data_IF_677600272628
#
_entry.id   IF_677600272628
#
_cell.length_a   1.000
_cell.length_b   1.000
_cell.length_c   1.000
_cell.angle_alpha   90.00
_cell.angle_beta   90.00
_cell.angle_gamma   90.00
#
_symmetry.space_group_name_H-M   'P 1'
#
loop_
_entity.id
_entity.type
_entity.pdbx_description
1 polymer ?
#
# COMPACT_ATOMS: atom_id res chain seq x y z
N UNK A 1 -2.67 14.77 1.29
CA UNK A 1 -2.34 15.07 0.50
C UNK A 1 -0.86 15.09 1.00
N UNK A 2 -0.12 14.21 -0.52
CA UNK A 2 1.28 13.81 -0.44
C UNK A 2 1.69 14.51 -1.71
N UNK A 3 2.59 15.41 -2.17
CA UNK A 3 3.26 15.46 -3.05
C UNK A 3 4.41 15.28 -3.01
N UNK A 4 5.15 14.69 -4.28
CA UNK A 4 6.57 14.35 -4.72
C UNK A 4 7.22 14.98 -5.89
N UNK A 5 8.40 15.65 -5.62
CA UNK A 5 8.93 16.71 -6.70
C UNK A 5 10.23 16.26 -6.96
N UNK A 6 10.51 15.62 -7.88
CA UNK A 6 11.92 15.08 -8.56
C UNK A 6 12.60 14.22 -8.40
N UNK A 7 11.45 13.47 -7.59
CA UNK A 7 12.10 12.09 -6.60
C UNK A 7 12.78 11.00 -7.65
N UNK A 8 13.96 11.22 -7.23
CA UNK A 8 14.98 10.29 -7.39
C UNK A 8 15.69 9.20 -6.20
N UNK A 9 15.75 7.50 -7.13
CA UNK A 9 16.09 6.82 -5.76
C UNK A 9 17.46 5.75 -6.96
N UNK A 10 18.37 5.91 -6.59
CA UNK A 10 20.02 5.04 -7.02
C UNK A 10 20.44 3.95 -6.08
N UNK A 11 20.72 2.65 -6.93
CA UNK A 11 21.57 1.69 -6.02
C UNK A 11 22.45 1.75 -6.66
N UNK A 12 23.98 2.37 -6.05
CA UNK A 12 25.12 2.09 -6.36
C UNK A 12 24.91 2.79 -8.36
N UNK A 13 25.19 2.46 -9.31
CA UNK A 13 25.06 2.66 -10.59
C UNK A 13 23.70 2.25 -11.54
N UNK A 14 22.91 1.75 -10.39
CA UNK A 14 21.37 1.62 -11.44
C UNK A 14 20.57 2.31 -10.46
N UNK A 15 20.42 3.55 -11.51
CA UNK A 15 18.80 4.43 -11.01
C UNK A 15 17.71 3.95 -11.35
N UNK A 16 16.57 3.41 -9.99
CA UNK A 16 15.52 3.16 -10.07
C UNK A 16 14.51 4.00 -9.96
N UNK A 17 14.35 5.24 -9.35
CA UNK A 17 13.42 6.22 -9.57
C UNK A 17 14.42 7.14 -10.22
N UNK A 18 13.64 7.92 -11.67
CA UNK A 18 14.23 9.37 -12.32
C UNK A 18 13.25 9.81 -12.62
N UNK A 19 13.14 11.22 -11.42
CA UNK A 19 12.76 12.44 -11.82
C UNK A 19 11.38 11.74 -11.38
N UNK A 20 10.56 11.71 -10.60
CA UNK A 20 9.46 11.30 -10.58
C UNK A 20 8.86 12.21 -9.43
N UNK A 21 7.65 12.81 -10.57
CA UNK A 21 7.02 14.50 -9.89
C UNK A 21 5.49 13.68 -9.96
N UNK A 22 4.80 13.67 -8.86
CA UNK A 22 3.37 13.60 -8.79
C UNK A 22 2.64 13.89 -7.23
N UNK A 23 1.28 14.15 -7.21
CA UNK A 23 0.77 14.21 -5.77
C UNK A 23 -0.56 13.23 -5.98
N UNK A 24 -0.42 12.92 -4.60
CA UNK A 24 -1.36 11.78 -4.03
C UNK A 24 -2.05 12.40 -3.37
N UNK A 25 -3.59 12.82 -3.80
CA UNK A 25 -4.75 12.68 -2.66
C UNK A 25 -5.63 11.98 -1.80
N UNK A 26 -6.59 12.49 -1.95
CA UNK A 26 -7.66 11.77 -0.96
C UNK A 26 -8.39 10.71 -2.07
N UNK A 27 -7.48 9.82 -2.53
CA UNK A 27 -8.50 8.89 -3.72
C UNK A 27 -7.80 7.37 -3.83
N UNK A 28 -8.17 6.68 -4.39
CA UNK A 28 -7.37 5.30 -4.91
C UNK A 28 -6.82 5.01 -6.16
N UNK A 29 -5.58 5.50 -5.58
CA UNK A 29 -4.58 5.73 -6.83
C UNK A 29 -3.54 4.00 -7.30
N UNK A 30 -4.32 3.66 -8.31
CA UNK A 30 -3.01 2.41 -8.96
C UNK A 30 -1.65 2.62 -9.47
N UNK A 31 -1.02 2.07 -9.11
CA UNK A 31 0.83 1.63 -9.97
C UNK A 31 0.82 0.72 -10.21
N UNK A 32 0.59 1.11 -11.87
CA UNK A 32 0.67 -0.31 -12.44
C UNK A 32 2.07 -0.37 -13.50
N UNK A 33 2.64 -1.12 -13.88
CA UNK A 33 3.57 -1.04 -14.65
C UNK A 33 4.99 -2.88 -14.18
N UNK A 34 5.57 -3.41 -15.23
CA UNK A 34 6.80 -4.10 -15.09
C UNK A 34 7.46 -4.30 -14.56
N UNK A 35 7.38 -5.72 -13.55
CA UNK A 35 8.73 -6.04 -12.90
C UNK A 35 9.65 -4.83 -13.16
N UNK A 36 10.35 -4.62 -11.92
CA UNK A 36 11.93 -3.62 -12.05
C UNK A 36 11.49 -2.54 -12.09
N UNK A 37 10.14 -1.79 -12.60
CA UNK A 37 9.97 -0.83 -12.79
C UNK A 37 10.16 0.57 -11.80
N UNK A 38 10.30 -0.07 -10.65
CA UNK A 38 10.74 0.48 -9.34
C UNK A 38 9.45 1.26 -8.55
N UNK A 39 8.17 0.69 -8.54
CA UNK A 39 7.08 0.18 -7.98
C UNK A 39 7.25 0.62 -6.85
N UNK A 40 7.74 -0.45 -5.84
CA UNK A 40 7.90 -0.56 -4.92
C UNK A 40 8.70 0.32 -4.07
N UNK A 41 9.88 0.32 -4.66
CA UNK A 41 11.13 1.29 -4.13
C UNK A 41 10.31 3.02 -3.96
N UNK A 42 9.37 3.24 -5.00
CA UNK A 42 8.37 4.58 -5.52
C UNK A 42 7.75 4.95 -3.99
N UNK A 43 6.78 3.65 -3.61
CA UNK A 43 5.73 3.28 -2.40
C UNK A 43 7.21 3.47 -0.98
N UNK A 44 7.81 2.70 -0.74
CA UNK A 44 8.58 2.95 0.08
C UNK A 44 9.46 3.91 0.61
N UNK A 45 9.58 5.20 -0.39
CA UNK A 45 10.42 6.09 -0.69
C UNK A 45 9.07 6.78 0.41
N UNK A 46 8.23 6.84 -0.07
CA UNK A 46 6.50 7.67 0.52
C UNK A 46 6.75 7.48 2.07
N UNK A 47 7.38 6.33 2.55
CA UNK A 47 6.96 6.31 3.70
C UNK A 47 8.17 6.30 4.25
N UNK A 48 9.25 7.05 3.40
CA UNK A 48 11.14 6.49 4.44
C UNK A 48 11.35 5.21 4.66
N UNK A 49 11.16 4.20 4.28
CA UNK A 49 11.09 3.23 4.26
C UNK A 49 12.35 2.59 3.91
N UNK A 50 12.45 3.55 2.38
CA UNK A 50 13.88 3.65 1.38
C UNK A 50 13.96 5.23 1.48
N UNK A 51 15.06 5.47 1.93
CA UNK A 51 15.92 7.25 1.38
C UNK A 51 16.10 7.30 0.00
N UNK A 52 15.15 8.44 -0.57
CA UNK A 52 15.70 8.85 -2.12
C UNK A 52 17.05 9.78 -1.63
N UNK A 53 17.69 9.76 -2.67
CA UNK A 53 19.04 10.11 -3.58
C UNK A 53 19.07 11.49 -4.29
N UNK A 54 17.82 11.68 -3.80
CA UNK A 54 17.00 13.37 -4.75
C UNK A 54 15.75 13.87 -4.20
N UNK A 55 15.26 15.12 -4.81
CA UNK A 55 14.20 15.23 -4.88
C UNK A 55 13.36 15.47 -3.61
N UNK A 56 12.24 16.10 -3.16
CA UNK A 56 11.44 16.28 -2.11
C UNK A 56 10.24 15.33 -2.02
N UNK A 57 9.72 14.84 -0.81
CA UNK A 57 8.48 14.66 -0.69
C UNK A 57 7.49 14.99 0.17
N UNK A 58 6.79 15.96 0.10
CA UNK A 58 5.73 16.48 1.51
C UNK A 58 4.31 16.29 2.00
N UNK A 59 4.80 16.15 2.86
CA UNK A 59 3.31 15.36 3.70
C UNK A 59 2.66 16.69 3.98
N UNK A 60 1.37 17.25 3.98
CA UNK A 60 0.99 18.12 4.49
C UNK A 60 1.22 19.46 4.27
N UNK A 61 1.89 19.47 3.46
CA UNK A 61 3.09 20.92 2.89
C UNK A 61 4.54 20.64 3.51
N UNK A 62 4.83 19.87 4.45
CA UNK A 62 5.95 20.07 5.23
C UNK A 62 7.50 18.74 4.39
N UNK A 63 8.07 19.15 4.07
CA UNK A 63 9.32 18.32 3.81
C UNK A 63 9.43 17.04 4.75
N UNK A 64 9.61 15.77 4.26
CA UNK A 64 9.62 14.64 5.66
C UNK A 64 10.83 14.24 5.37
N UNK A 65 11.42 14.74 4.43
CA UNK A 65 13.14 14.82 4.11
C UNK A 65 14.16 15.72 5.09
N UNK A 66 13.33 17.48 6.04
CA UNK A 66 13.81 17.77 6.44
C UNK A 66 14.10 17.32 7.53
N UNK A 67 15.15 18.20 8.56
CA UNK A 67 16.26 18.16 9.88
C UNK A 67 15.07 17.85 10.55
N UNK A 68 15.09 16.70 11.49
CA UNK A 68 13.27 17.21 12.83
C UNK A 68 12.01 17.29 12.46
N UNK A 69 12.35 16.75 10.99
CA UNK A 69 10.55 15.87 10.74
C UNK A 69 10.17 14.89 11.52
N UNK A 70 9.03 14.76 12.19
CA UNK A 70 8.57 13.53 13.18
C UNK A 70 7.53 12.31 12.33
N UNK A 71 8.63 11.57 11.60
CA UNK A 71 8.00 10.51 10.19
C UNK A 71 7.42 9.48 11.26
N UNK A 72 7.70 8.97 12.34
CA UNK A 72 7.15 8.72 13.70
C UNK A 72 5.79 8.75 13.21
N UNK A 73 5.15 9.78 13.50
CA UNK A 73 3.95 10.80 13.28
C UNK A 73 3.00 10.75 12.14
N UNK A 74 3.74 10.98 10.88
CA UNK A 74 3.35 10.63 9.54
C UNK A 74 2.97 8.92 9.05
N UNK A 75 4.09 8.28 9.87
CA UNK A 75 3.50 6.70 10.07
C UNK A 75 2.55 6.03 10.40
N UNK A 76 1.69 6.52 11.51
CA UNK A 76 0.43 6.67 12.30
C UNK A 76 -0.25 7.22 11.05
N UNK A 77 -0.72 8.06 10.45
CA UNK A 77 -1.20 8.54 9.65
C UNK A 77 -1.45 7.88 7.94
N UNK A 78 0.00 7.36 7.76
CA UNK A 78 0.35 6.72 6.81
C UNK A 78 1.06 5.33 6.47
N UNK A 79 -0.07 4.44 7.04
CA UNK A 79 0.44 2.87 7.06
C UNK A 79 0.69 2.61 5.70
N UNK A 80 1.34 1.29 6.00
CA UNK A 80 1.95 0.18 4.96
C UNK A 80 1.29 -1.05 4.74
N UNK A 81 1.12 -1.68 4.01
CA UNK A 81 0.58 -3.46 3.87
C UNK A 81 1.70 -3.76 3.07
N UNK A 82 2.43 -5.04 3.41
CA UNK A 82 3.23 -5.25 2.45
C UNK A 82 2.71 -6.57 1.82
N UNK A 83 4.13 -6.56 0.79
CA UNK A 83 3.66 -8.05 -0.25
C UNK A 83 3.55 -9.49 0.70
N UNK A 84 4.61 -9.37 1.90
CA UNK A 84 4.72 -10.33 2.92
C UNK A 84 4.13 -9.91 4.32
N UNK A 85 3.54 -10.59 4.69
CA UNK A 85 2.54 -10.32 5.74
C UNK A 85 3.06 -9.62 7.22
N UNK A 86 4.54 -9.92 7.06
CA UNK A 86 5.41 -9.12 8.52
C UNK A 86 4.23 -9.48 9.79
N UNK A 87 3.60 -10.45 10.23
CA UNK A 87 3.23 -10.90 11.51
C UNK A 87 4.17 -10.79 12.08
N UNK A 88 3.77 -10.65 13.27
CA UNK A 88 4.70 -10.89 14.60
C UNK A 88 4.81 -12.37 14.67
N UNK A 89 5.49 -13.20 14.76
CA UNK A 89 5.30 -14.64 14.98
C UNK A 89 4.95 -15.36 16.34
N UNK A 90 5.40 -14.39 17.57
CA UNK A 90 5.31 -15.03 18.49
C UNK A 90 3.72 -14.30 19.48
N UNK A 91 3.40 -13.85 18.39
CA UNK A 91 1.74 -12.68 19.12
C UNK A 91 1.05 -13.31 18.16
N UNK A 92 -0.62 -13.81 18.81
CA UNK A 92 -1.56 -14.25 18.31
C UNK A 92 -2.41 -13.29 17.30
N UNK A 93 -3.43 -13.42 16.26
CA UNK A 93 -4.16 -12.24 15.28
C UNK A 93 -4.22 -11.24 16.36
N UNK A 94 -5.08 -11.09 17.12
CA UNK A 94 -5.49 -10.00 18.05
C UNK A 94 -4.19 -9.33 18.75
N UNK A 95 -3.49 -9.88 19.44
CA UNK A 95 -2.02 -9.11 20.06
C UNK A 95 -1.00 -8.94 18.55
N UNK A 96 -1.61 -9.14 17.51
CA UNK A 96 -0.53 -8.62 16.15
C UNK A 96 -1.36 -7.32 15.70
N UNK A 97 -2.81 -7.25 16.15
CA UNK A 97 -3.40 -5.97 15.71
C UNK A 97 -3.31 -4.91 17.10
N UNK A 98 -3.09 -5.18 18.15
CA UNK A 98 -3.31 -4.64 19.51
C UNK A 98 -1.55 -3.93 19.35
N UNK A 99 -0.97 -4.32 19.00
CA UNK A 99 0.68 -4.11 18.98
C UNK A 99 0.75 -2.44 18.95
N UNK A 100 0.36 -2.07 17.59
CA UNK A 100 0.68 -0.39 17.50
C UNK A 100 -0.41 0.19 18.19
N UNK A 101 -0.99 0.20 18.77
CA UNK A 101 -2.03 0.87 19.70
C UNK A 101 -1.52 0.38 20.99
N UNK A 102 -0.73 -0.28 21.49
CA UNK A 102 0.01 -0.32 22.83
C UNK A 102 1.07 0.90 22.77
N UNK A 103 1.66 0.12 21.36
CA UNK A 103 2.98 0.74 21.74
C UNK A 103 3.70 1.68 21.07
N UNK A 104 2.72 2.47 20.39
CA UNK A 104 2.35 4.04 19.95
C UNK A 104 1.77 4.75 20.42
N UNK A 105 0.38 4.16 20.43
CA UNK A 105 -0.56 5.34 20.72
C UNK A 105 -0.78 4.75 22.71
N UNK A 106 0.29 4.28 23.02
CA UNK A 106 -0.23 4.28 24.24
C UNK A 106 -1.16 3.64 24.97
N UNK A 107 -2.27 2.83 24.33
CA UNK A 107 -4.04 2.76 24.57
C UNK A 107 -3.45 1.76 25.68
N UNK A 108 -4.59 1.85 26.48
CA UNK A 108 -4.90 0.46 27.61
C UNK A 108 -5.28 -1.02 27.46
N UNK A 109 -4.65 -2.08 27.99
CA UNK A 109 -4.99 -3.30 27.08
C UNK A 109 -6.06 -3.95 26.37
N UNK A 110 -7.26 -2.96 27.51
CA UNK A 110 -8.47 -3.47 26.98
C UNK A 110 -9.52 -2.80 25.98
N UNK A 111 -8.94 -1.10 25.79
CA UNK A 111 -9.37 -0.30 25.23
C UNK A 111 -8.69 -0.50 23.51
N UNK A 112 -7.61 -1.15 23.61
CA UNK A 112 -6.41 -1.77 22.43
C UNK A 112 -7.44 -3.21 21.89
N UNK A 113 -7.56 -3.89 22.58
CA UNK A 113 -8.36 -5.31 22.14
C UNK A 113 -9.70 -4.96 21.57
N UNK A 114 -10.38 -3.74 21.87
CA UNK A 114 -11.94 -3.78 21.53
C UNK A 114 -11.94 -3.30 20.39
N UNK A 115 -10.74 -2.32 19.92
CA UNK A 115 -10.34 -1.80 18.60
C UNK A 115 -10.26 -2.77 17.63
N UNK A 116 -9.24 -3.50 18.09
CA UNK A 116 -8.48 -4.68 17.12
C UNK A 116 -9.60 -5.74 17.26
N UNK A 117 -10.42 -5.82 18.07
CA UNK A 117 -11.97 -6.85 17.65
C UNK A 117 -12.85 -6.42 16.60
N UNK A 118 -12.98 -4.99 16.60
CA UNK A 118 -13.67 -4.24 15.27
C UNK A 118 -12.96 -4.60 14.02
N UNK A 119 -11.70 -3.80 14.20
CA UNK A 119 -10.85 -4.45 12.92
C UNK A 119 -10.78 -5.85 12.46
N UNK A 120 -10.89 -6.85 13.29
CA UNK A 120 -10.80 -8.23 12.98
C UNK A 120 -12.01 -8.78 12.13
N UNK A 121 -12.91 -7.85 12.83
CA UNK A 121 -14.54 -8.12 11.96
C UNK A 121 -14.67 -7.43 10.41
N UNK A 122 -14.14 -6.14 10.61
CA UNK A 122 -14.01 -5.74 8.83
C UNK A 122 -12.94 -6.26 8.00
N UNK A 123 -12.65 -7.61 8.23
CA UNK A 123 -11.67 -8.41 7.96
C UNK A 123 -12.10 -9.44 7.58
N UNK A 124 -13.11 -10.29 8.37
CA UNK A 124 -13.71 -11.52 8.41
C UNK A 124 -12.31 -12.52 9.22
N UNK A 125 -11.98 -11.67 10.08
CA UNK A 125 -10.79 -12.51 11.23
C UNK A 125 -10.96 -12.76 12.60
N UNK A 126 -12.39 -12.35 13.05
CA UNK A 126 -13.03 -12.67 14.39
C UNK A 126 -12.75 -13.79 15.25
N UNK A 127 -13.32 -14.98 14.38
CA UNK A 127 -13.07 -16.19 14.60
C UNK A 127 -11.54 -16.78 14.88
N UNK A 128 -10.95 -16.07 14.44
CA UNK A 128 -9.40 -16.53 14.59
C UNK A 128 -7.94 -15.73 15.70
N UNK A 129 -9.01 -14.76 15.98
CA UNK A 129 -8.60 -13.38 16.96
C UNK A 129 -7.46 -14.43 18.03
N UNK A 130 -7.71 -15.75 18.12
CA UNK A 130 -6.72 -16.26 19.64
C UNK A 130 -5.55 -17.38 18.16
N UNK A 131 -5.50 -17.42 17.41
CA UNK A 131 -5.10 -18.14 16.73
C UNK A 131 -3.21 -17.87 16.24
N UNK A 132 -2.11 -18.40 16.36
CA UNK A 132 -0.90 -17.57 15.72
C UNK A 132 -1.00 -17.81 14.22
N UNK A 133 -0.30 -16.75 13.93
CA UNK A 133 0.34 -16.42 12.69
C UNK A 133 0.79 -17.73 11.60
N UNK A 134 1.03 -18.72 12.23
CA UNK A 134 1.76 -19.93 11.25
C UNK A 134 0.61 -21.30 11.35
N UNK A 135 -0.83 -20.88 11.73
CA UNK A 135 -1.82 -21.60 11.83
C UNK A 135 -2.73 -20.82 10.49
N UNK A 136 -2.45 -19.95 9.67
CA UNK A 136 -3.20 -18.98 8.99
C UNK A 136 -2.67 -19.32 7.85
N UNK A 137 -3.63 -19.67 6.87
CA UNK A 137 -3.21 -18.96 5.40
C UNK A 137 -3.04 -18.11 4.59
N UNK A 138 -2.08 -17.46 4.13
CA UNK A 138 -1.24 -16.40 2.96
C UNK A 138 -2.40 -15.91 3.61
N UNK A 139 -3.59 -15.87 2.70
CA UNK A 139 -4.64 -15.08 3.22
C UNK A 139 -5.32 -14.05 3.86
N UNK A 140 -5.07 -15.46 4.87
CA UNK A 140 -5.63 -15.34 6.49
C UNK A 140 -4.73 -13.86 6.94
N UNK A 141 -2.91 -14.36 6.75
CA UNK A 141 -2.50 -13.38 7.51
C UNK A 141 -2.40 -12.24 6.82
N UNK A 142 -2.38 -11.63 5.42
CA UNK A 142 -2.78 -10.47 4.55
C UNK A 142 -3.90 -9.86 5.40
N UNK A 143 -4.95 -10.75 5.51
CA UNK A 143 -6.11 -9.60 5.84
C UNK A 143 -5.80 -9.17 7.04
N UNK A 144 -5.40 -9.90 8.36
CA UNK A 144 -4.67 -9.69 9.07
C UNK A 144 -3.66 -8.27 9.70
N UNK A 145 -2.56 -8.52 8.61
CA UNK A 145 -1.94 -7.33 8.02
C UNK A 145 -3.05 -5.99 7.84
N UNK A 146 -3.57 -6.32 7.10
CA UNK A 146 -4.87 -5.36 6.84
C UNK A 146 -5.30 -4.56 7.98
N UNK A 147 -5.93 -5.51 8.81
CA UNK A 147 -6.31 -5.15 9.82
C UNK A 147 -5.43 -4.07 11.22
N UNK A 148 -4.27 -4.85 11.28
CA UNK A 148 -3.32 -4.22 11.82
C UNK A 148 -3.08 -2.50 11.38
N UNK A 149 -3.47 -2.62 9.90
CA UNK A 149 -2.84 -1.34 9.03
C UNK A 149 -4.01 -0.31 9.70
N UNK A 150 -5.28 -0.61 9.66
CA UNK A 150 -6.82 -0.16 9.79
C UNK A 150 -6.62 0.09 11.67
N UNK A 151 -6.61 -0.82 12.33
CA UNK A 151 -6.49 -0.09 13.67
C UNK A 151 -5.91 1.45 14.29
N UNK A 152 -5.11 1.60 13.27
CA UNK A 152 -4.09 3.19 13.50
C UNK A 152 -5.06 4.01 13.19
N UNK A 153 -6.37 3.67 12.55
CA UNK A 153 -7.18 5.15 11.97
C UNK A 153 -6.13 6.07 10.92
N UNK A 154 -5.16 5.11 9.88
CA UNK A 154 -4.86 5.89 8.78
C UNK A 154 -5.57 6.96 8.34
N UNK A 155 -4.92 8.25 7.45
CA UNK A 155 -6.00 8.74 6.37
C UNK A 155 -5.66 8.38 5.48
N UNK A 156 -4.02 7.43 5.09
CA UNK A 156 -3.61 6.89 3.61
C UNK A 156 -3.28 5.01 4.09
N UNK A 157 -3.13 4.24 3.34
CA UNK A 157 -2.82 3.10 3.72
C UNK A 157 -1.68 2.76 2.06
N UNK A 158 -0.57 2.35 2.31
CA UNK A 158 -0.13 2.38 0.92
C UNK A 158 0.35 0.53 1.15
N UNK A 159 -0.60 0.00 -0.02
CA UNK A 159 -0.35 -1.23 -0.95
C UNK A 159 0.95 -1.83 -1.46
N UNK A 160 2.23 -2.30 -0.66
CA UNK A 160 3.08 -3.31 -1.66
C UNK A 160 3.02 -4.29 -2.55
N UNK A 161 2.06 -4.93 -3.37
CA UNK A 161 1.66 -6.19 -3.99
C UNK A 161 1.04 -6.74 -2.80
N UNK A 162 -0.13 -6.75 -2.39
CA UNK A 162 -0.72 -7.18 -1.71
C UNK A 162 -1.28 -8.89 -1.25
N UNK A 163 -1.22 -9.33 -2.82
CA UNK A 163 -1.74 -10.55 -3.43
C UNK A 163 -0.75 -10.72 -4.06
N UNK A 164 0.21 -10.91 -4.20
CA UNK A 164 1.90 -11.17 -5.01
C UNK A 164 2.21 -12.55 -3.99
N UNK A 165 2.61 -12.78 -3.24
CA UNK A 165 2.59 -14.06 -2.48
C UNK A 165 1.70 -15.04 -2.16
N UNK A 166 0.23 -15.14 -2.32
CA UNK A 166 -0.50 -15.41 -2.19
C UNK A 166 -0.81 -16.34 -3.19
N UNK A 167 -1.42 -17.73 -2.97
CA UNK A 167 -2.21 -18.06 -4.12
C UNK A 167 -3.14 -17.86 -4.17
N UNK A 168 -3.54 -18.28 -5.79
CA UNK A 168 -4.85 -17.97 -6.55
C UNK A 168 -5.63 -18.22 -5.95
N UNK A 169 -6.16 -19.13 -5.21
CA UNK A 169 -7.83 -19.63 -4.62
C UNK A 169 -7.54 -18.32 -3.61
N UNK A 170 -6.94 -18.13 -2.52
CA UNK A 170 -7.01 -17.14 -1.65
C UNK A 170 -6.73 -15.83 -2.02
N UNK A 171 -6.35 -14.77 -3.66
CA UNK A 171 -6.44 -13.55 -3.60
C UNK A 171 -7.67 -12.66 -3.87
N UNK A 172 -9.22 -13.81 -4.03
CA UNK A 172 -10.73 -12.91 -3.92
C UNK A 172 -10.76 -12.74 -2.61
N UNK A 173 -10.59 -13.09 -1.65
CA UNK A 173 -10.99 -12.89 -0.15
C UNK A 173 -10.11 -11.51 0.42
N UNK A 174 -9.29 -11.41 -0.44
CA UNK A 174 -7.92 -9.96 0.00
C UNK A 174 -8.35 -9.25 -0.73
N UNK A 175 -8.91 -9.07 -2.01
CA UNK A 175 -9.26 -8.32 -3.33
C UNK A 175 -10.50 -8.16 -2.48
N UNK A 176 -11.48 -8.33 -2.35
CA UNK A 176 -12.90 -8.14 -1.41
C UNK A 176 -12.70 -7.29 -0.36
N UNK A 177 -11.89 -7.44 0.46
CA UNK A 177 -11.66 -6.19 1.83
C UNK A 177 -11.01 -5.26 1.13
N UNK A 178 -10.09 -4.92 0.39
CA UNK A 178 -9.38 -3.69 -0.53
C UNK A 178 -10.94 -3.07 -1.07
N UNK A 179 -11.49 -3.69 -1.94
CA UNK A 179 -12.73 -3.40 -2.43
C UNK A 179 -13.71 -2.53 -1.64
N UNK A 180 -14.23 -3.47 -0.30
CA UNK A 180 -14.90 -2.88 1.01
C UNK A 180 -13.90 -1.52 1.15
N UNK A 181 -12.68 -1.35 1.35
CA UNK A 181 -12.11 -0.14 1.94
C UNK A 181 -12.36 1.22 0.74
N UNK A 182 -12.14 0.90 -0.64
CA UNK A 182 -12.57 1.59 -1.65
C UNK A 182 -13.52 2.20 -1.31
N UNK A 183 -14.38 1.48 -1.48
CA UNK A 183 -15.73 2.30 -1.57
C UNK A 183 -16.37 2.56 -0.06
N UNK A 184 -15.85 2.41 0.91
CA UNK A 184 -15.73 3.22 2.57
C UNK A 184 -14.98 4.31 2.35
N UNK A 185 -14.38 4.96 1.51
CA UNK A 185 -14.11 6.58 0.88
C UNK A 185 -12.16 6.21 1.61
N UNK A 186 -11.89 5.24 1.50
CA UNK A 186 -10.17 4.48 2.60
C UNK A 186 -9.22 4.96 1.56
N UNK A 187 -8.08 6.48 1.30
CA UNK A 187 -7.22 6.72 0.67
C UNK A 187 -6.34 5.48 0.34
N UNK A 188 -6.14 5.35 -0.52
CA UNK A 188 -5.10 4.20 -1.11
C UNK A 188 -4.33 4.51 -2.27
N UNK A 189 -2.78 3.72 -1.47
CA UNK A 189 -1.80 3.60 -2.80
C UNK A 189 -1.21 2.66 -3.14
N UNK A 190 -1.92 1.99 -4.25
CA UNK A 190 -1.58 0.48 -4.58
C UNK A 190 -0.84 -0.25 -5.63
N UNK A 191 0.26 -0.68 -5.31
CA UNK A 191 1.06 -1.69 -6.30
C UNK A 191 0.39 -2.65 -6.39
N UNK A 192 -0.19 -3.10 -7.93
CA UNK A 192 -0.48 -4.35 -7.85
C UNK A 192 -0.34 -5.14 -9.13
N UNK A 193 -0.56 -6.40 -9.58
CA UNK A 193 -0.63 -6.99 -11.31
C UNK A 193 -2.00 -7.20 -11.37
N UNK A 194 -3.37 -7.24 -10.17
CA UNK A 194 -4.48 -7.39 -10.85
C UNK A 194 -5.40 -6.39 -11.09
N UNK A 195 -4.89 -6.55 -13.08
CA UNK A 195 -5.41 -5.32 -13.82
C UNK A 195 -7.39 -5.17 -13.77
N UNK A 196 -7.80 -6.25 -13.45
CA UNK A 196 -9.39 -6.45 -13.08
C UNK A 196 -9.64 -5.59 -11.39
N UNK A 197 -8.85 -5.86 -10.96
CA UNK A 197 -9.08 -4.94 -9.65
C UNK A 197 -8.83 -3.87 -9.95
N UNK A 198 -7.48 -3.33 -10.39
CA UNK A 198 -7.40 -1.74 -10.39
C UNK A 198 -8.38 -0.85 -11.58
N UNK A 199 -8.79 -1.66 -12.06
CA UNK A 199 -10.01 -1.11 -13.20
C UNK A 199 -10.76 -0.59 -12.36
N UNK A 200 -11.44 -1.82 -11.75
CA UNK A 200 -12.87 -1.50 -11.09
C UNK A 200 -12.60 -0.51 -9.59
N UNK A 201 -11.56 -0.62 -9.01
CA UNK A 201 -11.48 0.38 -7.47
C UNK A 201 -11.00 1.91 -7.84
N UNK A 202 -9.89 2.15 -8.72
CA UNK A 202 -8.98 2.98 -9.02
C UNK A 202 -9.83 4.06 -9.18
N UNK A 203 -9.42 5.70 -8.89
CA UNK A 203 -10.23 6.49 -9.28
C UNK A 203 -8.84 7.32 -10.27
N UNK A 204 -7.89 6.74 -10.06
CA UNK A 204 -6.62 6.89 -10.61
C UNK A 204 -5.34 5.87 -10.91
N UNK A 205 -5.01 6.16 -12.54
CA UNK A 205 -3.54 5.05 -12.53
C UNK A 205 -2.40 5.74 -12.73
N UNK A 206 -1.27 5.43 -11.94
CA UNK A 206 0.30 5.50 -12.38
C UNK A 206 0.43 4.70 -12.99
N UNK A 207 0.76 4.91 -14.55
CA UNK A 207 1.76 3.60 -14.88
C UNK A 207 3.11 4.09 -15.12
N UNK A 208 4.03 3.15 -14.18
CA UNK A 208 5.51 3.34 -14.04
C UNK A 208 6.12 2.31 -14.98
N UNK A 209 7.29 2.90 -15.72
CA UNK A 209 8.21 2.01 -16.96
C UNK A 209 9.40 2.96 -16.90
N UNK A 210 10.60 2.07 -16.94
CA UNK A 210 11.66 2.70 -17.65
C UNK A 210 12.23 3.88 -16.62
N UNK A 211 11.93 3.09 -15.15
CA UNK A 211 12.07 4.35 -14.07
C UNK A 211 11.20 5.51 -14.14
N UNK A 212 10.88 5.87 -15.07
CA UNK A 212 9.99 7.71 -15.05
C UNK A 212 8.37 7.05 -14.63
N UNK A 213 7.53 7.63 -14.58
CA UNK A 213 6.14 7.90 -14.50
C UNK A 213 5.75 7.90 -16.39
N UNK A 214 5.39 6.80 -17.19
CA UNK A 214 4.70 7.33 -18.10
C UNK A 214 3.28 7.45 -18.84
N UNK A 215 2.67 7.47 -17.76
CA UNK A 215 1.21 7.40 -17.94
C UNK A 215 0.61 8.11 -16.57
N UNK A 216 -0.11 9.00 -16.40
CA UNK A 216 -1.32 9.49 -15.40
C UNK A 216 -1.97 9.92 -15.58
N UNK A 217 -3.87 8.85 -15.76
CA UNK A 217 -4.95 9.36 -15.59
C UNK A 217 -5.65 8.62 -15.24
N UNK A 218 -7.35 8.45 -16.02
CA UNK A 218 -7.99 7.14 -15.31
C UNK A 218 -8.34 6.50 -15.65
N UNK A 219 -8.41 5.02 -15.06
CA UNK A 219 -8.72 3.67 -15.34
C UNK A 219 -9.41 4.13 -16.89
N UNK A 220 -10.65 4.67 -16.46
CA UNK A 220 -11.22 4.38 -18.21
C UNK A 220 -10.52 4.41 -19.23
N UNK A 221 -9.76 5.27 -19.07
CA UNK A 221 -8.46 6.04 -20.62
C UNK A 221 -7.44 5.05 -20.57
N UNK A 222 -6.76 4.88 -19.31
CA UNK A 222 -5.54 3.69 -19.12
C UNK A 222 -5.86 2.73 -20.22
N UNK A 223 -6.90 1.92 -19.85
CA UNK A 223 -7.57 0.31 -20.10
C UNK A 223 -8.00 0.39 -21.42
N UNK A 224 -8.74 1.48 -21.89
CA UNK A 224 -9.12 1.19 -23.12
C UNK A 224 -8.61 2.41 -24.20
N UNK A 225 -7.69 3.66 -24.15
CA UNK A 225 -6.73 4.24 -24.86
C UNK A 225 -5.91 4.42 -24.32
N UNK A 226 -4.68 3.62 -23.86
CA UNK A 226 -3.15 3.50 -23.65
C UNK A 226 -2.11 4.65 -24.52
N UNK A 227 -1.69 5.64 -24.13
CA UNK A 227 -1.61 6.89 -24.85
C UNK A 227 -0.06 6.26 -25.61
N UNK A 228 0.87 5.54 -24.54
CA UNK A 228 2.32 5.28 -24.60
C UNK A 228 2.46 3.66 -25.07
N UNK A 229 3.45 4.02 -26.29
CA UNK A 229 3.45 2.39 -26.53
C UNK A 229 4.29 1.69 -25.55
N UNK A 230 4.27 2.00 -24.65
CA UNK A 230 4.68 1.31 -22.90
C UNK A 230 4.06 0.68 -22.38
N UNK A 231 2.56 1.28 -22.13
CA UNK A 231 1.38 1.28 -21.71
C UNK A 231 0.40 0.13 -22.66
N UNK A 232 0.56 0.25 -24.20
CA UNK A 232 0.07 -0.93 -24.98
C UNK A 232 0.24 -2.42 -24.69
N UNK A 233 1.73 -1.93 -24.75
CA UNK A 233 2.78 -3.02 -24.70
C UNK A 233 2.42 -3.80 -23.42
N UNK A 234 2.19 -3.34 -22.25
CA UNK A 234 2.24 -3.54 -20.93
C UNK A 234 0.45 -4.49 -20.87
N UNK A 235 -0.17 -3.58 -21.72
CA UNK A 235 -1.54 -4.61 -21.30
C UNK A 235 -1.99 -5.36 -22.18
N UNK A 236 -1.36 -5.32 -23.40
CA UNK A 236 -1.72 -6.75 -24.53
C UNK A 236 -1.31 -7.95 -23.90
N UNK A 237 -0.45 -7.92 -22.53
CA UNK A 237 -0.26 -9.27 -22.06
C UNK A 237 -1.10 -9.57 -21.34
N UNK A 238 -1.88 -9.02 -20.48
CA UNK A 238 -3.42 -8.90 -19.67
C UNK A 238 -4.37 -9.04 -20.55
N UNK A 239 -4.59 -9.04 -21.47
CA UNK A 239 -5.87 -8.54 -22.19
C UNK A 239 -6.43 -9.22 -23.52
N UNK A 240 -5.04 -10.51 -23.56
CA UNK A 240 -5.10 -11.66 -24.49
C UNK A 240 -5.48 -12.22 -24.00
#
# INVERSE_FOLDING_TARGET
>A
MMRIEHLKKQYGDNLVLNDISLTLDDEVTCILGPSGAGKSTFLRCLNLLESPTGGDIKYNGQSILQPGYDIRKMREEVTMVFQHFNLFPLRNVVGNVMLALQSVKHMKKADAHDIAMEMLKKVDMVDKAEKMPDMLSGGQQQRVAIARALAMSPKMILFDEPTSALDPELVGGVLDVMRDLAHNGMSMVIVTHEMAFARDVSDRIVFMADSIVQEDTTPAEFFSHPKTERARNFLSRFLS
#
